data_IF_724941409587
#
_entry.id   IF_724941409587
#
_cell.length_a   1.000
_cell.length_b   1.000
_cell.length_c   1.000
_cell.angle_alpha   90.00
_cell.angle_beta   90.00
_cell.angle_gamma   90.00
#
_symmetry.space_group_name_H-M   'P 1'
#
loop_
_entity.id
_entity.type
_entity.pdbx_description
1 polymer ?
#
# COMPACT_ATOMS: atom_id res chain seq x y z
N UNK A 1 -0.33 49.75 -49.01
CA UNK A 1 -1.37 49.26 -47.32
C UNK A 1 -1.55 48.18 -46.86
N UNK A 2 -0.58 47.22 -45.66
CA UNK A 2 -0.77 46.63 -44.90
C UNK A 2 -1.89 46.43 -44.35
N UNK A 3 -2.66 45.56 -44.09
CA UNK A 3 -3.60 44.91 -43.68
C UNK A 3 -2.95 43.70 -42.35
N UNK A 4 -2.62 44.31 -41.16
CA UNK A 4 -2.16 43.92 -39.80
C UNK A 4 -3.65 42.90 -39.74
N UNK A 5 -3.32 41.53 -39.48
CA UNK A 5 -4.41 40.15 -38.85
C UNK A 5 -3.73 39.98 -38.04
N UNK A 6 -3.89 40.09 -36.61
CA UNK A 6 -3.16 39.59 -35.34
C UNK A 6 -3.92 39.88 -34.44
N UNK A 7 -3.89 38.84 -33.57
CA UNK A 7 -4.45 39.05 -31.86
C UNK A 7 -6.19 38.91 -32.34
N UNK A 8 -6.90 37.69 -32.36
CA UNK A 8 -8.06 37.06 -31.45
C UNK A 8 -8.50 35.66 -31.05
N UNK A 9 -7.11 34.80 -30.96
CA UNK A 9 -6.44 33.57 -31.08
C UNK A 9 -6.14 33.10 -29.35
N UNK A 10 -6.09 34.12 -28.32
CA UNK A 10 -5.43 33.83 -27.25
C UNK A 10 -6.22 33.99 -25.59
N UNK A 11 -7.33 34.68 -25.78
CA UNK A 11 -8.38 34.96 -24.85
C UNK A 11 -8.83 33.74 -23.86
N UNK A 12 -9.14 32.11 -24.65
CA UNK A 12 -9.88 31.36 -24.30
C UNK A 12 -9.07 30.53 -23.52
N UNK A 13 -7.81 30.58 -23.37
CA UNK A 13 -7.32 29.66 -22.57
C UNK A 13 -6.68 29.36 -21.20
N UNK A 14 -7.69 30.82 -20.26
CA UNK A 14 -7.70 30.66 -19.04
C UNK A 14 -8.89 30.63 -17.94
N UNK A 15 -9.59 30.38 -18.94
CA UNK A 15 -11.54 29.83 -17.88
C UNK A 15 -11.48 28.11 -17.48
N UNK A 16 -10.49 27.28 -17.80
CA UNK A 16 -10.34 25.91 -17.72
C UNK A 16 -9.26 26.17 -16.39
N UNK A 17 -8.33 26.92 -15.76
CA UNK A 17 -8.20 26.52 -14.64
C UNK A 17 -8.63 26.75 -13.29
N UNK A 18 -9.04 25.56 -13.43
CA UNK A 18 -10.64 25.12 -12.06
C UNK A 18 -9.36 25.42 -10.90
N UNK A 19 -9.77 26.11 -9.85
CA UNK A 19 -9.86 26.51 -8.66
C UNK A 19 -9.62 25.40 -8.25
N UNK A 20 -7.89 25.00 -7.66
CA UNK A 20 -7.73 24.00 -7.23
C UNK A 20 -8.01 23.89 -5.64
N UNK A 21 -9.27 23.26 -5.11
CA UNK A 21 -9.38 23.41 -3.70
C UNK A 21 -8.11 23.64 -2.92
N UNK A 22 -8.37 24.28 -1.78
CA UNK A 22 -6.89 25.12 -1.05
C UNK A 22 -6.58 23.24 -1.20
N UNK A 23 -5.17 23.73 -1.41
CA UNK A 23 -3.78 22.50 -1.98
C UNK A 23 -3.83 21.97 -0.30
N UNK A 24 -4.73 20.33 -0.28
CA UNK A 24 -4.42 19.31 0.96
C UNK A 24 -2.91 19.47 1.27
N UNK A 25 -2.92 19.17 2.32
CA UNK A 25 -1.69 19.91 2.64
C UNK A 25 -0.61 18.29 2.48
N UNK A 26 1.04 19.00 2.05
CA UNK A 26 1.73 17.99 1.77
C UNK A 26 1.70 16.19 2.08
N UNK A 27 1.63 15.56 1.57
CA UNK A 27 1.71 14.37 2.34
C UNK A 27 3.10 13.95 2.72
N UNK A 28 4.03 13.58 3.92
CA UNK A 28 5.28 13.87 4.76
C UNK A 28 5.64 12.58 4.11
N UNK A 29 6.61 11.79 2.60
CA UNK A 29 6.84 11.55 2.88
C UNK A 29 7.98 10.09 3.81
N UNK A 30 8.20 10.95 5.00
CA UNK A 30 8.78 10.43 5.84
C UNK A 30 8.07 9.47 6.75
N UNK A 31 6.91 9.65 6.75
CA UNK A 31 6.13 9.10 7.64
C UNK A 31 5.01 8.26 6.68
N UNK A 32 4.78 8.37 5.14
CA UNK A 32 3.60 7.51 4.19
C UNK A 32 4.55 7.10 3.26
N UNK A 33 4.23 6.03 3.13
CA UNK A 33 4.84 5.16 1.62
C UNK A 33 3.80 5.60 0.67
N UNK A 34 4.30 6.29 -0.45
CA UNK A 34 3.09 5.97 -1.53
C UNK A 34 3.68 4.37 -2.46
N UNK A 35 2.28 3.61 -2.90
CA UNK A 35 1.95 2.93 -3.34
C UNK A 35 1.54 2.85 -4.67
N UNK A 36 0.07 3.46 -5.03
CA UNK A 36 -0.01 3.81 -6.02
C UNK A 36 -0.98 4.69 -6.67
N UNK A 37 -1.27 4.94 -7.91
CA UNK A 37 -2.56 5.93 -8.20
C UNK A 37 -3.27 5.87 -9.09
N UNK A 38 -5.18 5.94 -8.78
CA UNK A 38 -6.12 5.35 -10.12
C UNK A 38 -6.26 6.82 -10.34
N UNK A 39 -7.39 6.88 -11.34
CA UNK A 39 -7.71 8.32 -11.93
C UNK A 39 -8.19 9.04 -10.64
N UNK A 40 -8.74 8.75 -9.67
CA UNK A 40 -9.59 8.82 -8.50
C UNK A 40 -8.81 9.29 -7.15
N UNK A 41 -7.93 8.44 -7.17
CA UNK A 41 -7.13 8.50 -5.89
C UNK A 41 -5.88 7.57 -5.66
N UNK A 42 -5.26 8.52 -4.68
CA UNK A 42 -4.15 8.09 -4.40
C UNK A 42 -3.60 7.29 -3.12
N UNK A 43 -3.15 6.38 -3.21
CA UNK A 43 -2.70 5.42 -2.21
C UNK A 43 -1.50 5.54 -1.31
N UNK A 44 -1.83 5.64 -0.42
CA UNK A 44 -0.28 5.49 0.67
C UNK A 44 -0.34 4.45 1.92
N UNK A 45 -0.17 3.87 3.02
CA UNK A 45 -0.08 3.46 4.26
C UNK A 45 1.64 4.19 4.77
N UNK A 46 1.25 4.52 5.99
CA UNK A 46 1.96 4.69 7.64
C UNK A 46 3.00 3.96 7.48
N UNK A 47 4.28 4.47 7.14
CA UNK A 47 5.23 3.22 7.80
C UNK A 47 5.96 3.85 8.95
N UNK A 48 5.76 4.56 9.18
CA UNK A 48 5.94 4.98 10.58
C UNK A 48 5.11 4.18 12.28
N UNK A 49 4.20 4.21 11.64
CA UNK A 49 3.12 3.57 12.49
C UNK A 49 2.17 1.63 11.72
N UNK A 50 3.23 1.27 11.03
CA UNK A 50 2.71 -0.05 10.86
C UNK A 50 3.45 -0.62 12.16
N UNK A 51 2.77 -2.21 12.27
CA UNK A 51 2.95 -2.25 13.15
C UNK A 51 2.48 -3.98 13.37
N UNK A 52 2.69 -5.23 13.75
CA UNK A 52 2.54 -6.30 14.44
C UNK A 52 1.34 -6.25 15.66
N UNK A 53 0.16 -6.45 15.21
CA UNK A 53 -1.19 -6.83 16.75
C UNK A 53 -0.20 -7.00 18.11
N UNK A 54 -0.64 -7.13 19.19
CA UNK A 54 -0.82 -7.67 20.59
C UNK A 54 -2.06 -8.59 20.56
N UNK A 55 -1.94 -10.03 21.42
CA UNK A 55 -2.51 -10.75 21.64
C UNK A 55 -3.42 -10.64 23.10
N UNK A 56 -4.52 -10.89 23.62
CA UNK A 56 -4.88 -10.73 24.39
C UNK A 56 -3.82 -11.17 25.71
N UNK A 57 -3.02 -11.68 26.05
CA UNK A 57 -1.80 -11.88 26.50
C UNK A 57 -0.66 -10.83 26.40
N UNK A 58 -0.74 -10.04 25.53
CA UNK A 58 -0.02 -9.07 25.80
C UNK A 58 1.71 -9.50 24.66
N UNK A 59 1.58 -10.25 24.00
CA UNK A 59 2.38 -10.73 22.97
C UNK A 59 2.24 -10.57 21.54
N UNK A 60 3.28 -9.94 21.00
CA UNK A 60 2.93 -9.51 19.70
C UNK A 60 3.04 -10.85 18.87
N UNK A 61 1.78 -11.16 18.17
CA UNK A 61 1.03 -11.85 17.30
C UNK A 61 2.16 -11.15 15.79
N UNK A 62 2.91 -12.30 15.31
CA UNK A 62 3.64 -12.21 13.91
C UNK A 62 2.65 -12.22 12.40
N UNK A 63 1.88 -12.75 13.10
CA UNK A 63 0.82 -13.20 11.97
C UNK A 63 -0.19 -12.15 11.68
N UNK A 64 -0.30 -11.02 12.41
CA UNK A 64 -1.39 -10.09 12.28
C UNK A 64 -0.63 -8.57 11.83
N UNK A 65 -0.73 -7.71 11.07
CA UNK A 65 -0.50 -6.62 10.61
C UNK A 65 -1.55 -5.34 10.95
N UNK A 66 -1.24 -4.27 12.29
CA UNK A 66 -2.16 -3.42 11.84
C UNK A 66 -1.09 -2.22 11.83
N UNK A 67 -1.82 -1.46 10.85
CA UNK A 67 -1.36 -0.18 9.59
C UNK A 67 -2.27 0.61 9.41
N UNK A 68 -2.71 2.06 9.43
CA UNK A 68 -2.72 2.96 8.73
C UNK A 68 -2.72 3.21 7.41
N UNK A 69 -3.52 3.74 6.99
CA UNK A 69 -3.31 4.02 5.55
C UNK A 69 -4.37 5.44 5.18
N UNK A 70 -3.87 5.82 4.20
CA UNK A 70 -4.09 7.64 3.41
C UNK A 70 -4.38 7.16 2.01
N UNK A 71 -5.93 7.52 1.74
CA UNK A 71 -6.29 7.78 0.11
C UNK A 71 -6.48 9.06 0.02
N UNK A 72 -5.70 9.41 -0.77
CA UNK A 72 -6.01 11.18 -1.73
C UNK A 72 -7.44 11.32 -2.79
N UNK A 73 -8.21 11.81 -2.64
CA UNK A 73 -9.39 12.20 -3.54
C UNK A 73 -9.71 13.24 -4.71
N UNK A 74 -9.43 12.74 -6.03
CA UNK A 74 -10.27 13.96 -7.06
C UNK A 74 -10.71 14.60 -6.72
N UNK A 75 -11.56 15.59 -7.27
CA UNK A 75 -12.87 16.43 -7.17
C UNK A 75 -13.74 15.34 -7.41
N UNK A 76 -13.52 14.56 -8.63
CA UNK A 76 -14.81 13.54 -8.88
C UNK A 76 -15.06 12.19 -7.98
N UNK A 77 -13.72 11.95 -7.28
CA UNK A 77 -14.32 11.40 -5.70
C UNK A 77 -14.99 11.79 -5.04
N UNK A 78 -14.69 13.47 -4.59
CA UNK A 78 -14.98 14.14 -3.79
C UNK A 78 -16.61 14.45 -3.90
N UNK A 79 -17.13 14.55 -4.81
CA UNK A 79 -18.05 14.65 -5.07
C UNK A 79 -19.36 13.56 -5.24
N UNK A 80 -18.91 12.22 -5.70
CA UNK A 80 -19.00 11.15 -5.24
C UNK A 80 -19.18 10.38 -3.76
N UNK A 81 -18.70 10.68 -3.18
CA UNK A 81 -18.50 10.36 -0.99
C UNK A 81 -19.50 11.42 -0.54
N UNK A 82 -19.42 12.81 -1.19
CA UNK A 82 -20.70 13.83 -1.25
C UNK A 82 -22.10 13.53 -1.61
N UNK A 83 -22.15 13.43 -2.57
CA UNK A 83 -23.18 12.73 -3.24
C UNK A 83 -23.84 11.40 -2.57
N UNK A 84 -23.53 10.40 -2.26
CA UNK A 84 -23.55 9.17 -1.66
C UNK A 84 -24.41 9.93 0.11
N UNK A 85 -23.22 10.78 0.65
CA UNK A 85 -23.91 10.78 1.92
C UNK A 85 -25.10 12.00 2.35
N UNK A 86 -25.28 12.43 1.13
CA UNK A 86 -26.30 13.39 1.13
C UNK A 86 -27.26 12.22 0.82
N UNK A 87 -27.37 11.36 -0.23
CA UNK A 87 -28.24 10.22 -0.75
C UNK A 87 -28.73 9.47 0.77
N UNK A 88 -28.06 9.46 1.95
CA UNK A 88 -28.20 8.47 2.56
C UNK A 88 -28.68 9.62 4.21
N UNK A 89 -28.94 10.46 3.29
CA UNK A 89 -29.46 11.66 4.95
C UNK A 89 -28.42 12.24 6.15
N UNK A 90 -27.05 11.96 5.36
CA UNK A 90 -26.03 12.47 6.52
C UNK A 90 -25.65 13.44 6.36
N UNK A 91 -25.08 13.82 8.01
CA UNK A 91 -24.63 15.37 7.78
C UNK A 91 -23.53 15.57 7.01
N UNK A 92 -23.45 16.97 6.01
CA UNK A 92 -22.31 17.83 5.64
C UNK A 92 -21.80 18.52 6.39
N UNK A 93 -21.86 18.86 7.44
CA UNK A 93 -21.07 19.38 8.16
C UNK A 93 -19.22 19.63 7.90
N UNK A 94 -18.38 20.33 7.31
CA UNK A 94 -17.02 20.51 6.94
C UNK A 94 -16.94 19.57 5.71
N UNK A 95 -17.87 18.56 4.90
CA UNK A 95 -17.73 17.74 4.08
C UNK A 95 -17.42 18.95 2.28
N UNK A 96 -17.57 20.33 2.69
CA UNK A 96 -16.78 21.25 1.72
C UNK A 96 -15.22 21.36 1.54
N UNK A 97 -14.37 21.22 2.67
CA UNK A 97 -13.32 20.27 2.76
C UNK A 97 -12.85 19.38 2.39
N UNK A 98 -13.29 18.10 2.39
CA UNK A 98 -13.00 16.96 1.93
C UNK A 98 -12.18 16.60 0.96
N UNK A 99 -10.60 15.87 1.10
CA UNK A 99 -9.56 15.89 0.56
C UNK A 99 -9.31 14.33 0.82
N UNK A 100 -9.86 13.51 1.83
CA UNK A 100 -9.18 11.88 1.18
C UNK A 100 -9.87 11.39 2.23
N UNK A 101 -9.36 10.33 2.67
CA UNK A 101 -9.83 9.06 3.64
C UNK A 101 -8.95 7.99 4.46
N UNK A 102 -8.64 8.58 6.07
CA UNK A 102 -7.80 7.31 6.34
C UNK A 102 -8.53 5.82 6.72
N UNK A 103 -7.97 4.59 6.35
CA UNK A 103 -8.48 2.98 6.63
C UNK A 103 -7.42 2.77 7.84
N UNK A 104 -7.89 2.05 8.81
CA UNK A 104 -6.97 1.28 9.84
C UNK A 104 -7.48 -0.28 9.23
N UNK A 105 -6.41 -0.84 8.58
CA UNK A 105 -6.13 -2.20 8.62
C UNK A 105 -5.78 -3.16 9.69
N UNK A 106 -6.41 -4.26 9.78
CA UNK A 106 -5.71 -4.93 10.57
C UNK A 106 -5.95 -6.45 9.43
N UNK A 107 -4.39 -7.19 9.17
CA UNK A 107 -3.96 -7.76 7.93
C UNK A 107 -3.84 -9.12 8.88
N UNK A 108 -4.80 -10.06 8.71
CA UNK A 108 -3.78 -11.49 8.83
C UNK A 108 -3.41 -12.33 7.90
N UNK A 109 -2.21 -12.15 8.36
CA UNK A 109 -1.12 -12.88 7.08
C UNK A 109 -1.38 -14.80 7.03
N UNK A 110 -2.05 -15.02 7.95
CA UNK A 110 -2.03 -16.43 8.15
C UNK A 110 -3.59 -16.60 7.34
N UNK A 111 -4.63 -16.17 7.34
CA UNK A 111 -6.05 -16.33 6.54
C UNK A 111 -6.11 -15.62 5.26
N UNK A 112 -5.10 -14.38 5.14
CA UNK A 112 -5.18 -13.54 3.56
C UNK A 112 -6.54 -12.74 3.89
N UNK A 113 -6.64 -12.53 4.89
CA UNK A 113 -8.03 -11.49 5.46
C UNK A 113 -7.89 -10.23 6.07
N UNK A 114 -8.31 -9.25 5.00
CA UNK A 114 -8.27 -7.54 5.65
C UNK A 114 -9.52 -7.59 5.96
N UNK A 115 -9.38 -6.99 7.63
CA UNK A 115 -10.62 -6.29 8.29
C UNK A 115 -10.06 -4.84 8.09
N UNK A 116 -10.75 -3.61 8.12
CA UNK A 116 -10.74 -2.20 7.70
C UNK A 116 -11.80 -2.12 9.00
N UNK A 117 -10.77 -2.49 10.12
CA UNK A 117 -11.51 -1.59 11.45
C UNK A 117 -11.90 -0.59 11.31
N UNK A 118 -11.49 0.60 10.96
CA UNK A 118 -12.09 2.10 10.92
C UNK A 118 -11.87 2.72 9.90
N UNK A 119 -12.98 3.38 9.27
CA UNK A 119 -13.09 4.51 8.19
C UNK A 119 -13.01 5.76 8.53
N UNK A 120 -12.28 6.57 8.37
CA UNK A 120 -12.55 8.17 8.04
C UNK A 120 -12.65 9.25 7.57
N UNK A 121 -13.21 9.51 6.99
CA UNK A 121 -13.26 11.02 5.98
C UNK A 121 -12.62 12.12 6.87
N UNK A 122 -11.32 12.77 5.75
CA UNK A 122 -10.92 13.70 6.23
C UNK A 122 -10.67 15.15 5.56
N UNK A 123 -10.36 16.12 6.26
CA UNK A 123 -10.47 17.63 5.85
C UNK A 123 -9.41 17.98 5.25
N UNK A 124 -8.95 18.92 4.73
CA UNK A 124 -7.09 19.17 3.60
C UNK A 124 -6.53 19.08 4.93
N UNK A 125 -6.72 19.86 5.99
CA UNK A 125 -6.06 19.29 7.32
C UNK A 125 -5.76 18.18 8.11
N UNK A 126 -6.23 17.14 7.69
CA UNK A 126 -6.04 15.92 7.75
C UNK A 126 -7.01 15.54 9.09
N UNK A 127 -7.71 16.45 9.45
CA UNK A 127 -8.98 16.14 10.48
C UNK A 127 -10.01 15.09 10.12
N UNK A 128 -10.20 14.59 11.31
CA UNK A 128 -11.70 13.68 10.97
C UNK A 128 -12.92 14.43 11.04
N UNK A 129 -13.65 13.87 9.64
CA UNK A 129 -14.87 14.61 9.67
C UNK A 129 -15.72 13.77 9.79
N UNK A 130 -15.72 12.38 9.58
CA UNK A 130 -16.47 11.22 10.41
C UNK A 130 -15.72 9.89 10.34
N UNK A 131 -16.35 8.98 11.29
CA UNK A 131 -15.63 7.94 11.35
C UNK A 131 -16.71 6.33 11.88
N UNK A 132 -16.23 5.77 10.66
CA UNK A 132 -17.16 4.55 10.92
C UNK A 132 -16.23 3.59 11.36
N UNK A 133 -17.14 2.76 12.23
CA UNK A 133 -15.86 1.14 12.67
C UNK A 133 -16.91 0.04 12.16
N UNK A 134 -15.57 -0.98 12.19
CA UNK A 134 -15.67 -2.35 11.65
C UNK A 134 -16.13 -2.19 10.10
N UNK A 135 -16.00 -1.51 8.96
CA UNK A 135 -16.66 -0.86 8.00
C UNK A 135 -16.48 -2.07 6.58
N UNK A 136 -15.35 -3.03 6.88
CA UNK A 136 -15.35 -3.62 5.93
C UNK A 136 -14.70 -5.10 6.20
N UNK A 137 -14.79 -6.64 5.50
CA UNK A 137 -13.94 -7.73 5.60
C UNK A 137 -13.58 -7.41 4.52
N UNK A 138 -12.27 -8.11 3.85
CA UNK A 138 -11.88 -8.73 2.50
C UNK A 138 -11.10 -9.44 2.18
N UNK A 139 -11.36 -10.74 1.83
CA UNK A 139 -10.74 -11.96 1.36
C UNK A 139 -9.51 -11.78 -0.05
N UNK A 140 -7.93 -11.81 0.46
CA UNK A 140 -7.51 -11.61 -0.19
C UNK A 140 -7.51 -12.72 -1.99
N UNK A 141 -7.81 -13.35 -1.46
CA UNK A 141 -8.03 -14.73 -2.29
C UNK A 141 -9.20 -14.39 -3.42
N UNK A 142 -10.56 -13.55 -2.86
CA UNK A 142 -11.23 -13.60 -4.15
C UNK A 142 -11.29 -12.54 -5.08
N UNK A 143 -9.94 -11.45 -4.45
CA UNK A 143 -9.80 -10.50 -5.47
C UNK A 143 -8.83 -10.80 -6.73
N UNK A 144 -8.90 -10.22 -7.54
CA UNK A 144 -7.85 -10.27 -8.69
C UNK A 144 -6.58 -9.94 -8.91
N UNK A 145 -5.39 -10.22 -9.24
CA UNK A 145 -4.02 -9.87 -9.71
C UNK A 145 -3.98 -8.57 -9.98
N UNK A 146 -5.16 -7.64 -10.89
CA UNK A 146 -5.24 -7.10 -11.91
C UNK A 146 -6.60 -5.88 -10.46
N UNK A 147 -6.70 -6.84 -9.75
CA UNK A 147 -7.34 -5.56 -9.13
C UNK A 147 -6.46 -4.25 -7.80
N UNK A 148 -7.00 -2.98 -7.68
CA UNK A 148 -6.01 -2.09 -7.00
C UNK A 148 -6.01 -2.21 -5.79
N UNK A 149 -7.26 -2.53 -5.16
CA UNK A 149 -7.34 -3.21 -3.48
C UNK A 149 -6.12 -4.21 -3.19
N UNK A 150 -6.08 -5.44 -4.24
CA UNK A 150 -5.47 -6.64 -3.65
C UNK A 150 -3.96 -5.64 -3.89
N UNK A 151 -3.42 -5.35 -4.87
CA UNK A 151 -1.98 -4.69 -5.37
C UNK A 151 -1.69 -4.00 -4.26
N UNK A 152 -2.50 -3.19 -3.24
CA UNK A 152 -2.15 -2.27 -2.38
C UNK A 152 -2.10 -2.68 -1.49
N UNK A 153 -2.77 -4.48 -0.65
CA UNK A 153 -2.64 -4.72 0.55
C UNK A 153 -1.82 -5.94 -0.02
N UNK A 154 -1.06 -6.23 -1.20
CA UNK A 154 0.44 -6.81 -1.30
C UNK A 154 1.71 -5.94 -0.81
N UNK A 155 1.41 -4.85 -1.36
CA UNK A 155 2.61 -3.67 -1.41
C UNK A 155 2.86 -3.97 0.50
N UNK A 156 1.33 -3.69 0.73
CA UNK A 156 1.79 -3.17 2.38
C UNK A 156 2.72 -4.46 3.01
N UNK A 157 1.92 -5.62 2.34
CA UNK A 157 2.69 -7.13 3.47
C UNK A 157 3.88 -6.88 2.64
N UNK A 158 4.19 -6.97 1.27
CA UNK A 158 5.90 -6.97 1.11
C UNK A 158 6.72 -5.74 1.68
N UNK A 159 6.12 -4.96 2.34
CA UNK A 159 6.80 -3.76 3.30
C UNK A 159 7.21 -4.50 4.35
N UNK A 160 6.25 -5.25 4.94
CA UNK A 160 6.43 -5.89 6.20
C UNK A 160 7.61 -7.16 6.38
N UNK A 161 7.78 -7.66 5.07
CA UNK A 161 8.44 -8.68 5.03
C UNK A 161 10.26 -8.78 4.97
N UNK A 162 10.06 -7.04 4.44
CA UNK A 162 11.61 -6.24 4.26
C UNK A 162 11.49 -5.76 5.80
N UNK A 163 11.00 -5.45 6.86
CA UNK A 163 11.08 -4.48 7.91
C UNK A 163 10.86 -5.33 8.78
N UNK A 164 10.75 -6.40 8.90
CA UNK A 164 10.01 -7.25 10.26
C UNK A 164 10.82 -6.47 11.62
N UNK A 165 12.01 -6.46 11.58
CA UNK A 165 12.86 -5.88 12.91
C UNK A 165 12.21 -4.70 13.50
N UNK A 166 12.34 -3.71 12.39
CA UNK A 166 11.60 -2.49 12.45
C UNK A 166 10.11 -2.43 13.14
N UNK A 167 9.29 -3.47 12.67
CA UNK A 167 8.12 -3.45 12.95
C UNK A 167 8.32 -4.18 14.29
N UNK A 168 8.67 -4.96 14.84
CA UNK A 168 8.77 -5.76 16.12
C UNK A 168 9.28 -4.65 17.11
N UNK A 169 10.34 -3.94 17.04
CA UNK A 169 10.45 -2.82 18.00
C UNK A 169 9.33 -1.72 18.05
N UNK A 170 8.46 -1.39 16.92
CA UNK A 170 7.34 -0.55 16.80
C UNK A 170 6.51 -1.12 17.40
N UNK A 171 5.80 -2.21 17.55
CA UNK A 171 4.79 -3.48 18.31
C UNK A 171 4.82 -2.93 19.63
N UNK A 172 3.79 -2.94 20.42
CA UNK A 172 3.08 -3.09 21.60
C UNK A 172 3.11 -4.49 21.93
N UNK A 173 3.77 -4.38 22.91
CA UNK A 173 4.04 -6.09 23.67
C UNK A 173 5.42 -7.17 23.49
N UNK A 174 5.42 -8.23 23.82
CA UNK A 174 6.21 -8.72 24.25
C UNK A 174 7.03 -9.71 23.35
N UNK A 175 7.88 -9.81 22.43
CA UNK A 175 8.48 -11.08 21.27
C UNK A 175 8.26 -11.96 22.32
N UNK A 176 7.76 -13.25 21.82
CA UNK A 176 7.88 -14.76 22.92
C UNK A 176 9.36 -15.12 22.35
N UNK A 177 9.44 -16.47 23.52
CA UNK A 177 10.35 -16.88 23.06
C UNK A 177 10.85 -18.21 22.22
N UNK A 178 9.37 -18.51 21.72
CA UNK A 178 9.46 -19.03 20.30
C UNK A 178 9.59 -18.43 19.35
N UNK A 179 9.28 -17.36 18.90
CA UNK A 179 8.96 -16.43 17.70
C UNK A 179 10.07 -15.71 17.86
N UNK A 180 11.22 -15.63 18.94
CA UNK A 180 12.43 -15.27 19.07
C UNK A 180 13.82 -16.29 18.04
N UNK A 181 13.43 -17.80 18.57
CA UNK A 181 14.42 -18.58 17.97
C UNK A 181 13.42 -19.19 16.89
N UNK A 182 12.31 -18.86 16.32
CA UNK A 182 12.08 -18.76 14.55
C UNK A 182 12.88 -17.74 13.65
N UNK A 183 12.90 -16.72 14.42
CA UNK A 183 13.40 -15.30 13.37
C UNK A 183 15.04 -15.40 13.78
N UNK A 184 15.48 -15.96 15.09
CA UNK A 184 16.76 -16.52 14.90
C UNK A 184 17.22 -17.58 13.90
N UNK A 185 16.76 -18.40 13.90
CA UNK A 185 16.89 -19.48 12.88
C UNK A 185 16.41 -19.52 11.57
N UNK A 186 15.55 -18.35 10.97
CA UNK A 186 15.23 -17.64 9.79
C UNK A 186 16.45 -16.76 9.11
N UNK A 187 16.90 -16.47 10.33
CA UNK A 187 18.36 -15.17 9.93
C UNK A 187 19.26 -16.20 9.64
N UNK A 188 19.59 -17.34 10.65
CA UNK A 188 20.75 -18.27 10.21
C UNK A 188 20.76 -19.05 8.68
N UNK A 189 19.40 -18.98 8.46
CA UNK A 189 19.38 -19.75 6.90
C UNK A 189 19.32 -19.04 5.68
N UNK A 190 19.13 -17.55 6.27
CA UNK A 190 19.92 -17.06 5.15
C UNK A 190 21.23 -16.45 5.04
N UNK A 191 21.86 -16.57 6.38
CA UNK A 191 23.37 -16.32 6.47
C UNK A 191 24.39 -17.09 6.17
N UNK A 192 23.62 -18.79 5.92
CA UNK A 192 24.25 -19.45 5.46
C UNK A 192 24.57 -19.63 3.95
N UNK A 193 26.08 -20.02 3.20
CA UNK A 193 26.12 -19.67 2.21
C UNK A 193 25.52 -20.66 1.41
N UNK A 194 25.06 -20.67 0.20
CA UNK A 194 24.62 -21.50 -0.42
C UNK A 194 25.76 -21.79 -1.66
N UNK A 195 26.75 -22.92 -1.12
CA UNK A 195 27.97 -23.10 -1.20
C UNK A 195 27.53 -24.59 -1.82
N UNK A 196 26.98 -24.80 -2.44
CA UNK A 196 26.05 -26.26 -3.23
C UNK A 196 25.76 -26.00 -4.66
N UNK A 197 26.38 -25.50 -5.51
CA UNK A 197 26.02 -26.28 -7.02
C UNK A 197 26.79 -25.70 -7.98
N UNK A 198 28.39 -25.97 -8.18
CA UNK A 198 29.04 -25.77 -9.65
C UNK A 198 29.75 -26.78 -9.50
N UNK A 199 29.42 -28.08 -9.56
CA UNK A 199 30.34 -29.28 -10.01
C UNK A 199 30.46 -29.12 -11.63
N UNK A 200 31.42 -28.86 -12.37
CA UNK A 200 31.70 -29.13 -13.39
C UNK A 200 31.57 -30.30 -13.71
N UNK A 201 30.78 -30.84 -15.05
CA UNK A 201 31.03 -31.62 -15.50
C UNK A 201 32.00 -32.21 -16.26
N UNK A 202 32.78 -33.04 -15.49
CA UNK A 202 33.97 -33.11 -16.30
C UNK A 202 34.21 -33.76 -17.43
N UNK A 203 34.59 -33.47 -18.69
CA UNK A 203 35.30 -33.60 -19.81
C UNK A 203 35.15 -35.42 -19.44
N UNK A 204 34.15 -35.95 -20.75
CA UNK A 204 34.38 -37.30 -21.27
C UNK A 204 33.29 -37.41 -22.26
N UNK A 205 33.01 -36.41 -23.09
CA UNK A 205 32.15 -37.14 -24.67
C UNK A 205 33.80 -36.32 -25.49
N UNK A 206 34.77 -36.62 -26.14
CA UNK A 206 35.32 -36.36 -27.28
C UNK A 206 37.02 -37.18 -27.52
N UNK A 207 35.98 -38.66 -27.63
CA UNK A 207 36.80 -39.80 -27.86
C UNK A 207 36.22 -41.10 -28.58
N UNK A 208 35.02 -40.96 -29.17
CA UNK A 208 33.96 -41.96 -29.83
C UNK A 208 33.80 -41.64 -31.46
N UNK A 209 33.89 -40.40 -31.71
CA UNK A 209 33.42 -40.03 -33.38
C UNK A 209 34.80 -39.65 -33.91
N UNK A 210 35.42 -40.47 -33.95
CA UNK A 210 36.55 -41.12 -34.95
C UNK A 210 36.98 -42.58 -35.16
N UNK A 211 36.00 -43.14 -35.07
CA UNK A 211 36.03 -44.92 -35.65
C UNK A 211 34.91 -45.45 -36.14
N UNK A 212 34.45 -44.41 -37.17
CA UNK A 212 33.29 -44.94 -37.96
C UNK A 212 33.46 -44.30 -39.40
N UNK A 213 34.73 -44.11 -39.64
CA UNK A 213 34.80 -43.46 -41.05
C UNK A 213 36.06 -43.62 -42.05
N UNK A 214 36.45 -44.88 -41.65
CA UNK A 214 36.99 -45.82 -42.25
C UNK A 214 36.87 -47.20 -42.41
N UNK A 215 36.06 -47.71 -42.81
CA UNK A 215 35.55 -48.84 -43.36
C UNK A 215 34.94 -48.94 -44.77
#
# INVERSE_FOLDING_TARGET
MQKKWGAALLFCAVLFMGARPAAAEEIPKHIYQWVQSTARQGYYFNKEQIQYATDAHGYIDLTKIVVPTLRIYDDIQIQDVVSKRRWRMLPLDGYSDLSGAAEYLLIDLRTGVVHITAHEDLDSMWGTLSREENTKEIHLSELSDKDVEKKFFDAIIDYTVGHQEEMIHRSRGILSDADRAALDAKKAQLAEPTDNTHEKPAKKEKKEKKKKKKS
#
